data_IF_133438559280
#
_entry.id   IF_133438559280
#
_cell.length_a   1.000
_cell.length_b   1.000
_cell.length_c   1.000
_cell.angle_alpha   90.00
_cell.angle_beta   90.00
_cell.angle_gamma   90.00
#
_symmetry.space_group_name_H-M   'P 1'
#
loop_
_entity.id
_entity.type
_entity.pdbx_description
1 polymer ?
#
# COMPACT_ATOMS: atom_id res chain seq x y z
N UNK A 1 -4.47 26.80 -7.94
CA UNK A 1 -2.99 26.11 -8.58
C UNK A 1 -3.67 25.07 -9.49
N UNK A 2 -3.70 25.25 -10.71
CA UNK A 2 -4.06 23.57 -11.37
C UNK A 2 -2.53 23.31 -12.46
N UNK A 3 -2.47 21.85 -11.90
CA UNK A 3 -1.14 21.80 -12.79
C UNK A 3 -1.11 21.27 -13.82
N UNK A 4 -0.17 21.04 -14.67
CA UNK A 4 -0.13 21.06 -15.75
C UNK A 4 -0.76 19.74 -16.74
N UNK A 5 -0.34 18.91 -15.76
CA UNK A 5 -0.55 17.32 -15.97
C UNK A 5 -2.29 17.05 -15.64
N UNK A 6 -2.77 17.94 -15.01
CA UNK A 6 -4.38 17.34 -14.80
C UNK A 6 -5.17 17.44 -15.84
N UNK A 7 -4.89 18.48 -17.07
CA UNK A 7 -5.36 18.08 -18.24
C UNK A 7 -5.58 16.64 -18.62
N UNK A 8 -3.92 16.36 -18.94
CA UNK A 8 -3.94 14.59 -19.15
C UNK A 8 -4.50 13.81 -18.61
N UNK A 9 -4.85 14.13 -17.11
CA UNK A 9 -5.68 12.76 -16.48
C UNK A 9 -7.25 13.26 -16.94
N UNK A 10 -7.48 14.73 -17.04
CA UNK A 10 -9.11 14.43 -17.62
C UNK A 10 -8.83 13.86 -18.98
N UNK A 11 -8.14 14.45 -19.81
CA UNK A 11 -8.32 13.39 -21.15
C UNK A 11 -8.41 12.08 -21.00
N UNK A 12 -7.46 11.47 -20.19
CA UNK A 12 -7.67 10.39 -19.92
C UNK A 12 -8.49 9.40 -19.20
N UNK A 13 -9.20 10.26 -18.26
CA UNK A 13 -10.51 9.81 -17.83
C UNK A 13 -11.81 9.96 -18.82
N UNK A 14 -11.62 11.12 -19.93
CA UNK A 14 -12.58 11.22 -21.50
C UNK A 14 -12.04 10.37 -22.15
N UNK A 15 -11.23 9.45 -22.27
CA UNK A 15 -11.10 8.25 -23.34
C UNK A 15 -11.44 7.32 -23.00
N UNK A 16 -11.56 7.02 -21.83
CA UNK A 16 -11.91 5.74 -20.92
C UNK A 16 -10.49 5.07 -20.21
N UNK A 17 -8.95 5.87 -20.44
CA UNK A 17 -7.68 4.88 -20.39
C UNK A 17 -7.80 5.42 -18.42
N UNK A 18 -8.67 5.85 -17.71
CA UNK A 18 -8.55 5.95 -16.43
C UNK A 18 -9.77 5.99 -15.85
N UNK A 19 -10.27 5.10 -14.89
CA UNK A 19 -11.58 5.21 -14.81
C UNK A 19 -12.14 6.85 -13.81
N UNK A 20 -10.99 6.76 -12.52
CA UNK A 20 -10.81 7.89 -11.63
C UNK A 20 -9.27 7.57 -11.20
N UNK A 21 -8.77 9.17 -10.97
CA UNK A 21 -7.31 9.31 -10.15
C UNK A 21 -7.70 10.63 -9.17
N UNK A 22 -6.63 9.88 -8.23
CA UNK A 22 -6.88 10.90 -6.97
C UNK A 22 -4.71 11.51 -6.89
N UNK A 23 -4.89 12.63 -6.48
CA UNK A 23 -3.12 13.56 -6.94
C UNK A 23 -3.12 14.02 -5.68
N UNK A 24 -2.21 13.85 -4.76
CA UNK A 24 -1.74 14.54 -3.51
C UNK A 24 -0.63 14.56 -3.75
N UNK A 25 -0.23 15.87 -3.08
CA UNK A 25 1.35 16.50 -2.77
C UNK A 25 1.38 17.64 -1.62
N UNK A 26 2.53 17.41 -1.22
CA UNK A 26 2.66 18.28 0.30
C UNK A 26 4.36 18.08 0.10
N UNK A 27 4.66 19.81 1.12
CA UNK A 27 6.03 19.89 1.47
C UNK A 27 6.05 19.54 3.02
N UNK A 28 7.46 19.50 3.62
CA UNK A 28 7.83 19.43 4.59
C UNK A 28 7.58 20.24 6.04
N UNK A 29 7.24 21.52 5.35
CA UNK A 29 7.16 22.78 6.52
C UNK A 29 6.17 22.65 6.25
N UNK A 30 4.58 22.07 5.37
CA UNK A 30 3.37 22.62 5.41
C UNK A 30 2.91 24.02 5.10
N UNK A 31 4.01 24.56 4.08
CA UNK A 31 3.12 25.90 3.66
C UNK A 31 2.82 25.04 2.32
N UNK A 32 2.61 23.93 1.46
CA UNK A 32 2.33 23.95 0.31
C UNK A 32 1.35 22.32 0.40
N UNK A 33 0.58 22.55 0.24
CA UNK A 33 -0.43 20.83 0.40
C UNK A 33 -1.79 20.99 -1.21
N UNK A 34 -1.73 20.30 -1.81
CA UNK A 34 -2.68 19.96 -3.17
C UNK A 34 -3.34 18.86 -3.08
N UNK A 35 -4.35 18.87 -3.17
CA UNK A 35 -5.04 17.17 -3.29
C UNK A 35 -6.62 17.64 -4.45
N UNK A 36 -6.37 16.50 -5.18
CA UNK A 36 -7.14 16.74 -5.89
C UNK A 36 -7.80 15.05 -6.94
N UNK A 37 -8.84 15.01 -6.39
CA UNK A 37 -9.87 13.65 -6.91
C UNK A 37 -10.32 13.65 -8.25
N UNK A 38 -10.25 12.92 -9.03
CA UNK A 38 -11.27 12.99 -10.73
C UNK A 38 -11.93 11.96 -11.33
N UNK A 39 -12.54 11.65 -11.92
CA UNK A 39 -13.50 11.15 -12.80
C UNK A 39 -14.18 10.03 -12.01
N UNK A 40 -14.70 8.73 -11.95
CA UNK A 40 -15.21 7.46 -11.60
C UNK A 40 -14.58 6.67 -10.52
N UNK A 41 -15.31 6.73 -9.41
CA UNK A 41 -15.17 5.34 -8.86
C UNK A 41 -15.01 4.11 -9.64
N UNK A 42 -15.52 3.79 -10.25
CA UNK A 42 -15.97 2.39 -11.02
C UNK A 42 -16.56 2.48 -12.57
N UNK A 43 -15.89 1.21 -12.76
CA UNK A 43 -17.11 1.28 -14.40
C UNK A 43 -17.54 0.37 -14.50
N UNK A 44 -18.50 -0.17 -13.40
CA UNK A 44 -19.43 -0.96 -13.07
C UNK A 44 -20.73 0.25 -13.49
N UNK A 45 -21.63 -0.42 -14.57
CA UNK A 45 -22.85 0.48 -14.85
C UNK A 45 -23.28 0.71 -13.19
N UNK A 46 -24.12 -0.01 -12.29
CA UNK A 46 -24.45 0.43 -11.11
C UNK A 46 -23.63 1.36 -10.86
N UNK A 47 -22.60 1.68 -10.44
CA UNK A 47 -21.57 2.85 -9.96
C UNK A 47 -21.15 3.80 -10.68
N UNK A 48 -21.47 3.94 -12.27
CA UNK A 48 -21.36 4.80 -13.56
C UNK A 48 -21.42 6.59 -12.48
N UNK A 49 -22.48 6.63 -11.45
CA UNK A 49 -22.62 8.19 -11.55
C UNK A 49 -21.60 8.33 -10.05
N UNK A 50 -21.00 7.70 -9.49
CA UNK A 50 -20.41 7.59 -8.05
C UNK A 50 -18.25 8.15 -9.08
N UNK A 51 -18.59 9.39 -8.41
CA UNK A 51 -17.20 10.23 -8.63
C UNK A 51 -16.30 9.48 -7.68
N UNK A 52 -14.81 9.49 -8.18
CA UNK A 52 -13.33 9.51 -6.96
C UNK A 52 -13.53 10.87 -6.06
N UNK A 53 -13.03 9.36 -4.79
CA UNK A 53 -13.10 11.10 -3.66
C UNK A 53 -12.24 10.98 -2.98
N UNK A 54 -11.41 11.74 -2.75
CA UNK A 54 -9.77 11.26 -1.85
C UNK A 54 -9.56 10.57 -0.22
N UNK A 55 -10.82 10.35 -0.04
CA UNK A 55 -10.95 9.44 1.42
C UNK A 55 -11.20 8.04 0.28
N UNK A 56 -11.06 7.51 -0.40
CA UNK A 56 -11.77 6.21 -0.90
C UNK A 56 -10.78 5.04 -0.41
N UNK A 57 -10.69 4.25 -0.07
CA UNK A 57 -10.00 2.84 0.31
C UNK A 57 -9.55 2.36 -0.93
N UNK A 58 -8.19 2.13 -0.66
CA UNK A 58 -7.19 1.91 -2.54
C UNK A 58 -6.67 0.32 -1.53
N UNK A 59 -6.96 -0.63 -2.68
CA UNK A 59 -5.46 -1.55 -2.12
C UNK A 59 -4.27 -1.03 -2.47
N UNK A 60 -3.16 -0.67 -1.86
CA UNK A 60 -2.09 0.09 -1.77
C UNK A 60 -0.49 -0.89 -2.36
N UNK A 61 -1.32 -2.04 -2.77
CA UNK A 61 -0.04 -2.81 -3.49
C UNK A 61 1.46 -2.84 -2.85
N UNK A 62 2.60 -2.58 -3.72
CA UNK A 62 3.33 -2.18 -3.21
C UNK A 62 3.84 -0.93 -2.61
N UNK A 63 2.91 0.05 -2.77
CA UNK A 63 3.28 1.04 -1.40
C UNK A 63 3.03 0.53 0.26
N UNK A 64 2.96 -0.61 0.38
CA UNK A 64 2.79 -1.42 1.57
C UNK A 64 4.43 -1.07 2.11
N UNK A 65 5.37 -1.49 1.42
CA UNK A 65 6.71 -1.75 1.66
C UNK A 65 7.39 -0.27 2.38
N UNK A 66 7.00 0.58 1.86
CA UNK A 66 6.93 1.75 3.12
C UNK A 66 6.59 1.58 4.12
N UNK A 67 5.29 1.43 4.73
CA UNK A 67 5.08 0.72 5.82
C UNK A 67 5.77 -0.35 6.98
N UNK A 68 6.26 -1.80 5.70
CA UNK A 68 6.76 -2.76 6.45
C UNK A 68 8.35 -1.93 6.23
N UNK A 69 8.86 -1.39 6.05
CA UNK A 69 10.23 -0.86 6.16
C UNK A 69 10.00 0.04 7.64
N UNK A 70 9.16 1.13 7.84
CA UNK A 70 8.93 1.63 9.03
C UNK A 70 8.70 0.78 10.40
N UNK A 71 7.94 -0.30 10.21
CA UNK A 71 8.07 -1.31 11.17
C UNK A 71 9.29 -2.22 11.24
N UNK A 72 9.44 -2.34 10.46
CA UNK A 72 10.76 -3.14 10.68
C UNK A 72 12.14 -2.34 11.13
N UNK A 73 12.13 -1.07 10.98
CA UNK A 73 12.96 -0.01 11.79
C UNK A 73 12.78 0.12 12.88
N UNK A 74 11.40 0.63 13.14
CA UNK A 74 10.51 0.18 14.69
C UNK A 74 11.31 -0.92 15.59
N UNK A 75 11.18 -1.99 14.85
CA UNK A 75 12.03 -3.42 15.55
C UNK A 75 13.01 -3.21 16.03
N UNK A 76 14.15 -2.18 14.86
CA UNK A 76 15.13 -2.42 15.16
C UNK A 76 15.46 -1.58 17.01
N UNK A 77 15.15 -0.37 16.34
CA UNK A 77 14.79 0.19 17.91
C UNK A 77 14.60 -0.13 18.98
N UNK A 78 13.97 -1.37 18.78
CA UNK A 78 13.47 -1.92 20.21
C UNK A 78 14.27 -2.57 20.38
N UNK A 79 15.38 -3.14 19.70
CA UNK A 79 16.29 -4.29 20.21
C UNK A 79 16.40 -5.58 19.84
N UNK A 80 15.09 -5.98 19.35
CA UNK A 80 14.04 -7.44 18.44
C UNK A 80 15.58 -7.90 17.48
N UNK A 81 15.81 -6.92 16.80
CA UNK A 81 17.43 -7.71 15.93
C UNK A 81 17.87 -6.59 15.26
N UNK A 82 18.62 -6.93 14.92
CA UNK A 82 19.89 -5.52 13.85
C UNK A 82 19.38 -5.74 12.23
N UNK A 83 20.15 -4.89 11.95
CA UNK A 83 20.05 -4.62 10.16
C UNK A 83 20.96 -5.45 9.49
N UNK A 84 22.16 -5.60 10.15
CA UNK A 84 23.20 -6.79 9.85
C UNK A 84 23.29 -7.84 10.51
N UNK A 85 22.41 -8.15 11.12
CA UNK A 85 22.11 -9.42 11.54
C UNK A 85 21.99 -10.59 10.35
N UNK A 86 22.27 -11.89 10.83
CA UNK A 86 22.10 -13.01 9.93
C UNK A 86 20.34 -13.63 10.26
N UNK A 87 19.53 -13.16 9.44
CA UNK A 87 18.32 -13.01 9.51
C UNK A 87 18.41 -14.54 9.13
N UNK A 88 18.56 -15.57 8.93
CA UNK A 88 18.76 -17.01 8.60
C UNK A 88 18.28 -17.77 10.33
N UNK A 89 19.13 -16.89 11.44
CA UNK A 89 18.69 -17.05 13.39
C UNK A 89 17.29 -16.59 12.94
N UNK A 90 16.65 -15.52 12.34
CA UNK A 90 15.27 -15.12 13.46
C UNK A 90 14.18 -15.65 12.57
N UNK A 91 14.50 -15.93 10.96
CA UNK A 91 13.43 -16.10 10.09
C UNK A 91 13.55 -17.36 9.55
N UNK A 92 12.68 -18.65 9.92
CA UNK A 92 12.47 -19.77 9.27
C UNK A 92 12.40 -19.83 7.55
N UNK A 93 13.07 -20.19 6.74
CA UNK A 93 13.09 -20.33 5.41
C UNK A 93 11.87 -21.37 4.89
N UNK A 94 11.68 -20.76 3.52
CA UNK A 94 10.21 -21.24 2.93
C UNK A 94 9.92 -22.99 3.15
N UNK A 95 10.87 -23.78 3.85
CA UNK A 95 10.82 -25.16 3.93
C UNK A 95 9.96 -25.26 4.83
N UNK A 96 9.12 -24.56 5.81
CA UNK A 96 8.25 -25.03 7.10
C UNK A 96 7.24 -23.90 6.72
N UNK A 97 6.72 -23.51 5.63
CA UNK A 97 5.12 -22.44 5.39
C UNK A 97 4.21 -23.27 5.87
N UNK A 98 3.42 -22.95 6.98
CA UNK A 98 2.27 -23.97 7.00
C UNK A 98 1.21 -24.16 5.83
N UNK A 99 0.67 -25.02 5.16
CA UNK A 99 -0.18 -25.74 4.16
C UNK A 99 -1.72 -24.50 4.30
N UNK A 100 -1.72 -24.01 3.29
CA UNK A 100 -3.13 -22.75 3.54
C UNK A 100 -4.17 -24.21 3.09
N UNK A 101 -4.96 -23.81 4.22
CA UNK A 101 -6.81 -24.27 4.50
C UNK A 101 -8.03 -23.89 4.05
N UNK A 102 -8.89 -24.13 3.64
CA UNK A 102 -9.91 -23.85 3.33
C UNK A 102 -11.17 -24.56 4.10
N UNK A 103 -12.35 -24.17 4.30
CA UNK A 103 -13.46 -25.27 4.84
C UNK A 103 -13.92 -26.01 3.83
N UNK A 104 -14.56 -27.10 3.97
CA UNK A 104 -15.40 -27.88 2.69
C UNK A 104 -17.04 -27.35 3.17
N UNK A 105 -17.55 -27.63 2.34
CA UNK A 105 -19.48 -27.75 2.45
C UNK A 105 -19.94 -28.03 3.50
N UNK A 106 -19.40 -28.65 4.51
CA UNK A 106 -19.51 -29.25 6.10
C UNK A 106 -19.06 -28.62 6.71
N UNK A 107 -18.37 -27.74 7.11
CA UNK A 107 -17.51 -26.57 7.65
C UNK A 107 -16.56 -27.54 8.14
N UNK A 108 -15.76 -28.02 7.56
CA UNK A 108 -14.81 -29.09 7.99
C UNK A 108 -13.20 -28.41 7.50
N UNK A 109 -12.46 -28.22 8.17
CA UNK A 109 -10.51 -27.61 7.70
C UNK A 109 -10.49 -29.04 6.55
N UNK A 110 -10.14 -28.57 5.21
CA UNK A 110 -8.92 -29.44 4.08
C UNK A 110 -8.33 -28.10 3.64
N UNK A 111 -7.26 -28.97 2.97
CA UNK A 111 -6.19 -28.37 2.40
C UNK A 111 -7.10 -27.47 1.38
N UNK A 112 -6.14 -26.16 0.70
CA UNK A 112 -6.85 -25.47 -0.11
C UNK A 112 -5.95 -25.52 -1.66
N UNK A 113 -6.28 -26.87 -1.96
CA UNK A 113 -6.22 -27.27 -3.75
C UNK A 113 -5.67 -25.92 -4.63
N UNK A 114 -4.27 -25.76 -5.47
CA UNK A 114 -4.12 -25.02 -6.20
C UNK A 114 -4.03 -23.56 -5.61
N UNK A 115 -3.79 -22.94 -4.50
CA UNK A 115 -3.78 -22.01 -4.01
C UNK A 115 -2.07 -21.76 -4.30
N UNK A 116 -1.82 -20.50 -5.14
CA UNK A 116 -0.35 -20.15 -5.39
C UNK A 116 -0.35 -18.68 -5.38
N UNK A 117 0.10 -18.49 -3.95
CA UNK A 117 0.39 -17.07 -3.25
C UNK A 117 0.81 -16.21 -4.07
N UNK A 118 2.42 -16.56 -4.91
CA UNK A 118 2.61 -15.76 -6.41
C UNK A 118 1.81 -15.53 -7.72
N UNK A 119 1.09 -16.72 -7.97
CA UNK A 119 0.17 -16.43 -9.19
C UNK A 119 0.92 -17.00 -10.04
N UNK A 120 1.93 -17.97 -10.29
CA UNK A 120 2.57 -17.89 -11.19
C UNK A 120 3.85 -17.43 -11.85
N UNK A 121 4.18 -16.35 -10.58
CA UNK A 121 5.57 -16.14 -10.71
C UNK A 121 6.58 -16.37 -10.18
N UNK A 122 7.92 -16.39 -11.05
CA UNK A 122 9.19 -16.91 -11.06
C UNK A 122 9.82 -16.68 -10.26
N UNK A 123 9.87 -15.01 -9.52
CA UNK A 123 10.16 -14.27 -8.78
C UNK A 123 9.28 -13.54 -7.52
N UNK A 124 9.79 -13.22 -6.82
CA UNK A 124 9.20 -13.06 -5.44
C UNK A 124 7.78 -11.33 -5.83
N UNK A 125 7.10 -11.82 -5.99
CA UNK A 125 5.91 -10.65 -6.19
C UNK A 125 5.80 -10.18 -4.99
N UNK A 126 6.48 -9.96 -3.78
CA UNK A 126 5.76 -9.39 -2.26
C UNK A 126 4.32 -10.37 -2.22
N UNK A 127 3.89 -9.48 -1.24
CA UNK A 127 2.23 -9.99 -0.78
C UNK A 127 1.35 -9.23 -1.20
N UNK A 128 -0.23 -9.06 -1.00
CA UNK A 128 -1.29 -8.65 -1.73
C UNK A 128 -1.51 -7.37 -1.39
N UNK A 129 -0.70 -6.72 -0.12
CA UNK A 129 -0.59 -5.06 0.42
C UNK A 129 -2.09 -5.14 1.68
N UNK A 130 -1.86 -4.14 1.89
CA UNK A 130 -2.84 -3.26 2.70
C UNK A 130 -4.20 -2.91 1.71
N UNK A 131 -5.13 -2.25 2.75
CA UNK A 131 -5.41 -1.21 2.31
C UNK A 131 -6.00 -0.10 2.89
N UNK A 132 -5.64 1.33 2.26
CA UNK A 132 -5.97 2.49 2.57
C UNK A 132 -6.30 3.55 2.00
N UNK A 133 -6.58 4.87 2.73
CA UNK A 133 -6.64 6.05 1.50
C UNK A 133 -5.69 6.39 1.16
N UNK A 134 -5.69 7.37 -0.01
CA UNK A 134 -4.78 8.30 -0.56
C UNK A 134 -4.01 9.32 0.36
N UNK A 135 -5.31 9.73 1.15
CA UNK A 135 -4.77 10.75 2.60
C UNK A 135 -4.22 10.02 3.74
N UNK A 136 -4.08 8.82 3.95
CA UNK A 136 -3.43 8.51 5.28
C UNK A 136 -2.20 7.89 4.59
N UNK A 137 -2.05 7.34 3.31
CA UNK A 137 -0.86 7.44 2.70
C UNK A 137 0.13 8.53 2.77
N UNK A 138 -0.64 9.77 2.21
CA UNK A 138 0.00 11.37 2.01
C UNK A 138 0.49 11.70 3.76
N UNK A 139 -0.17 11.20 4.53
CA UNK A 139 0.35 11.42 5.85
C UNK A 139 1.30 10.49 6.92
N UNK A 140 1.33 9.82 6.16
CA UNK A 140 2.73 8.54 6.45
C UNK A 140 4.05 9.28 5.75
N UNK A 141 3.52 9.67 4.41
CA UNK A 141 4.70 10.09 4.12
C UNK A 141 5.27 11.24 4.21
N UNK A 142 3.96 12.34 4.99
CA UNK A 142 4.79 13.65 5.57
C UNK A 142 5.75 13.19 7.19
N UNK A 143 4.71 12.69 7.84
CA UNK A 143 5.50 12.13 8.64
C UNK A 143 6.79 11.55 8.68
N UNK A 144 7.41 10.65 7.60
CA UNK A 144 8.93 10.53 6.62
C UNK A 144 9.60 11.27 7.05
N UNK A 145 9.01 12.71 5.53
CA UNK A 145 9.39 13.66 5.60
C UNK A 145 9.74 14.25 6.92
N UNK A 146 8.91 14.92 7.64
CA UNK A 146 9.22 15.63 8.87
C UNK A 146 10.69 15.30 9.46
N UNK A 147 11.34 14.06 9.46
CA UNK A 147 11.96 13.37 10.51
C UNK A 147 11.58 13.30 11.99
N UNK A 148 10.58 13.39 12.69
CA UNK A 148 10.31 13.70 13.76
C UNK A 148 9.73 12.14 14.79
N UNK A 149 10.08 12.22 16.16
CA UNK A 149 9.64 11.31 17.27
C UNK A 149 8.51 10.31 16.36
N UNK A 150 7.64 10.46 15.95
CA UNK A 150 6.33 10.22 15.52
C UNK A 150 6.59 8.44 15.13
N UNK A 151 7.35 8.27 14.02
CA UNK A 151 7.69 6.67 13.61
C UNK A 151 8.85 6.25 13.85
N UNK A 152 9.85 7.18 13.84
CA UNK A 152 11.24 6.40 14.47
C UNK A 152 11.92 7.68 15.15
N UNK A 153 13.05 7.08 16.21
CA UNK A 153 13.78 7.74 16.95
C UNK A 153 14.66 9.24 15.98
N UNK A 154 14.85 10.07 16.50
CA UNK A 154 15.91 10.91 15.87
C UNK A 154 17.06 10.45 15.03
N UNK A 155 17.68 9.54 16.12
CA UNK A 155 19.09 9.00 15.33
C UNK A 155 18.54 7.57 14.72
N UNK A 156 17.48 7.56 13.98
CA UNK A 156 17.25 6.93 13.28
C UNK A 156 16.94 7.20 11.59
N UNK A 157 16.40 8.92 11.57
CA UNK A 157 16.96 9.51 10.18
C UNK A 157 17.92 9.84 9.53
#
# INVERSE_FOLDING_TARGET
MEFVEEAAYRDAGASGALPGVILLAADKEGTFEYGKAMGRRSTKPEDAAKATEPDMVLAMAACTKLMTAIAVLQCVERGLFDLDEDIAQSFRTEENFITPSTLDATGNAVTLEGWDLVNGSTDCLGGGGVFGSAQDFLALMKAVLVEGPKLLKEKSY
#
